data_IF_324263965375
#
_entry.id   IF_324263965375
#
_cell.length_a   1.000
_cell.length_b   1.000
_cell.length_c   1.000
_cell.angle_alpha   90.00
_cell.angle_beta   90.00
_cell.angle_gamma   90.00
#
_symmetry.space_group_name_H-M   'P 1'
#
loop_
_entity.id
_entity.type
_entity.pdbx_description
1 polymer ?
#
# COMPACT_ATOMS: atom_id res chain seq x y z
N UNK A 1 10.44 -9.63 -71.57
CA UNK A 1 11.42 -10.46 -71.70
C UNK A 1 12.37 -9.26 -70.66
N UNK A 2 13.06 -9.56 -69.40
CA UNK A 2 14.17 -8.79 -68.80
C UNK A 2 13.99 -7.88 -67.98
N UNK A 3 14.19 -7.93 -66.61
CA UNK A 3 15.30 -7.74 -66.06
C UNK A 3 15.34 -7.83 -64.30
N UNK A 4 15.62 -8.91 -63.72
CA UNK A 4 15.37 -8.90 -62.34
C UNK A 4 17.61 -8.19 -62.17
N UNK A 5 17.28 -7.07 -60.48
CA UNK A 5 18.20 -6.53 -60.21
C UNK A 5 18.23 -6.63 -58.80
N UNK A 6 18.60 -7.50 -58.63
CA UNK A 6 19.08 -7.01 -56.35
C UNK A 6 20.64 -6.44 -56.47
N UNK A 7 21.08 -5.31 -56.09
CA UNK A 7 21.48 -5.10 -55.36
C UNK A 7 21.34 -4.36 -54.36
N UNK A 8 21.84 -4.08 -52.99
CA UNK A 8 22.91 -4.64 -52.22
C UNK A 8 22.46 -3.83 -51.18
N UNK A 9 22.93 -4.35 -49.82
CA UNK A 9 23.29 -3.75 -48.27
C UNK A 9 23.36 -1.99 -48.04
N UNK A 10 22.34 -2.05 -47.36
CA UNK A 10 23.15 -0.94 -46.38
C UNK A 10 22.15 -1.19 -44.90
N UNK A 11 22.67 -2.32 -44.05
CA UNK A 11 22.00 -2.35 -42.88
C UNK A 11 22.46 -1.25 -41.84
N UNK A 12 22.29 0.10 -41.35
CA UNK A 12 23.02 0.85 -40.38
C UNK A 12 22.57 0.36 -38.94
N UNK A 13 22.91 -0.66 -38.49
CA UNK A 13 23.20 -0.98 -37.22
C UNK A 13 23.60 0.02 -36.47
N UNK A 14 22.91 1.04 -35.84
CA UNK A 14 23.39 1.88 -34.73
C UNK A 14 23.07 0.67 -33.61
N UNK A 15 24.33 0.77 -33.46
CA UNK A 15 25.00 -0.05 -32.15
C UNK A 15 25.30 1.38 -31.36
N UNK A 16 23.92 1.69 -30.62
CA UNK A 16 24.21 2.69 -29.13
C UNK A 16 24.80 2.02 -28.46
N UNK A 17 26.23 2.30 -28.41
CA UNK A 17 26.82 1.54 -27.06
C UNK A 17 26.53 2.74 -25.94
N UNK A 18 25.97 1.96 -24.76
CA UNK A 18 25.68 2.27 -23.91
C UNK A 18 27.08 1.90 -22.99
N UNK A 19 28.03 2.93 -22.49
CA UNK A 19 28.70 2.91 -22.03
C UNK A 19 28.17 3.39 -20.13
N UNK A 20 27.47 1.96 -19.90
CA UNK A 20 27.16 2.13 -18.55
C UNK A 20 28.53 2.24 -17.31
N UNK A 21 28.50 3.43 -17.26
CA UNK A 21 28.93 4.16 -16.37
C UNK A 21 29.05 3.28 -14.82
N UNK A 22 29.56 2.05 -14.59
CA UNK A 22 29.54 1.10 -13.10
C UNK A 22 30.37 2.51 -12.14
N UNK A 23 29.46 3.24 -11.69
CA UNK A 23 30.32 3.59 -10.12
C UNK A 23 31.33 2.46 -9.76
N UNK A 24 32.32 2.05 -9.72
CA UNK A 24 32.55 0.96 -8.99
C UNK A 24 32.33 1.32 -7.04
N UNK A 25 31.60 0.72 -6.71
CA UNK A 25 31.63 0.91 -5.17
C UNK A 25 32.99 0.48 -4.12
N UNK A 26 33.85 1.78 -3.70
CA UNK A 26 34.72 1.43 -3.07
C UNK A 26 35.01 0.07 -2.71
N UNK A 27 35.58 -0.67 -2.85
CA UNK A 27 35.72 -2.01 -2.75
C UNK A 27 36.08 -2.46 -0.97
N UNK A 28 34.85 -2.80 -0.65
CA UNK A 28 34.37 -2.74 1.18
C UNK A 28 35.86 -3.59 1.53
N UNK A 29 36.43 -3.90 2.05
CA UNK A 29 37.57 -4.51 2.65
C UNK A 29 36.79 -5.66 3.63
N UNK A 30 36.98 -6.59 3.11
CA UNK A 30 36.74 -7.88 3.77
C UNK A 30 37.40 -7.88 5.41
N UNK A 31 36.25 -8.20 6.01
CA UNK A 31 36.31 -9.09 6.98
C UNK A 31 36.65 -10.21 7.32
N UNK A 32 38.03 -10.84 8.15
CA UNK A 32 37.89 -12.25 8.55
C UNK A 32 36.99 -12.38 9.74
N UNK A 33 36.51 -14.19 9.84
CA UNK A 33 35.56 -14.45 10.50
C UNK A 33 35.39 -13.95 12.37
N UNK A 34 36.45 -13.27 12.69
CA UNK A 34 36.85 -13.10 13.97
C UNK A 34 36.80 -11.15 13.99
N UNK A 35 36.93 -10.77 12.87
CA UNK A 35 37.05 -9.52 13.35
C UNK A 35 35.63 -8.60 13.01
N UNK A 36 34.30 -9.19 12.59
CA UNK A 36 33.53 -8.91 12.43
C UNK A 36 32.88 -8.03 13.13
N UNK A 37 32.33 -7.09 13.31
CA UNK A 37 31.55 -5.83 14.49
C UNK A 37 30.26 -5.96 13.97
N UNK A 38 29.39 -6.60 14.73
CA UNK A 38 27.85 -6.77 14.54
C UNK A 38 26.79 -5.32 15.49
N UNK A 39 26.05 -5.24 13.77
CA UNK A 39 24.93 -4.00 14.74
C UNK A 39 23.72 -4.38 14.23
N UNK A 40 22.56 -4.36 14.88
CA UNK A 40 21.44 -4.42 14.67
C UNK A 40 20.74 -3.61 13.61
N UNK A 41 20.04 -3.39 12.80
CA UNK A 41 19.17 -2.64 12.49
C UNK A 41 17.73 -2.78 11.99
N UNK A 42 16.90 -2.01 12.15
CA UNK A 42 15.30 -2.16 12.54
C UNK A 42 15.20 -1.51 11.16
N UNK A 43 14.40 -2.52 10.38
CA UNK A 43 14.14 -1.67 8.51
C UNK A 43 12.56 -2.47 8.49
N UNK A 44 11.59 -1.01 8.36
CA UNK A 44 9.93 -1.53 8.37
C UNK A 44 9.82 -1.65 6.70
N UNK A 45 8.85 -2.49 6.04
CA UNK A 45 8.73 -2.69 4.90
C UNK A 45 7.15 -2.69 4.80
N UNK A 46 6.11 -1.48 3.87
CA UNK A 46 5.14 -1.68 3.71
C UNK A 46 4.72 -2.75 2.72
N UNK A 47 4.42 -3.98 3.44
CA UNK A 47 4.16 -5.19 2.88
C UNK A 47 2.33 -5.11 2.24
N UNK A 48 1.61 -6.14 1.71
CA UNK A 48 0.21 -6.08 1.46
C UNK A 48 -0.79 -6.77 1.89
N UNK A 49 -1.53 -6.41 2.91
CA UNK A 49 -2.49 -7.13 3.55
C UNK A 49 -3.61 -7.53 3.35
N UNK A 50 -4.17 -8.89 2.84
CA UNK A 50 -4.93 -8.85 1.98
C UNK A 50 -6.09 -9.12 2.61
N UNK A 51 -7.20 -8.36 2.86
CA UNK A 51 -8.29 -8.11 3.74
C UNK A 51 -9.68 -8.85 3.24
N UNK A 52 -10.33 -10.08 4.00
CA UNK A 52 -11.60 -10.14 2.98
C UNK A 52 -12.84 -9.25 3.38
N UNK A 53 -13.65 -8.73 2.20
CA UNK A 53 -14.97 -7.94 3.40
C UNK A 53 -15.81 -8.54 2.11
N UNK A 54 -16.92 -8.62 2.95
CA UNK A 54 -18.16 -8.62 2.26
C UNK A 54 -19.52 -7.52 2.15
N UNK A 55 -20.07 -7.55 0.49
CA UNK A 55 -20.69 -6.62 0.36
C UNK A 55 -22.00 -6.84 -0.84
N UNK A 56 -23.18 -6.98 -0.09
CA UNK A 56 -24.47 -7.52 -0.95
C UNK A 56 -23.97 -8.95 -1.55
N UNK A 57 -23.77 -9.67 -0.49
CA UNK A 57 -23.38 -11.18 -0.11
C UNK A 57 -22.51 -11.99 -0.85
N UNK A 58 -21.70 -11.01 -1.16
CA UNK A 58 -20.37 -11.23 -2.38
C UNK A 58 -19.16 -10.97 -1.17
N UNK A 59 -18.17 -12.17 -1.38
CA UNK A 59 -16.88 -11.32 -0.39
C UNK A 59 -15.86 -11.73 -1.67
N UNK A 60 -14.86 -10.41 -1.29
CA UNK A 60 -13.84 -9.80 -2.08
C UNK A 60 -12.45 -9.78 -1.36
N UNK A 61 -11.48 -9.60 -1.87
CA UNK A 61 -10.33 -9.64 -0.95
C UNK A 61 -9.64 -7.71 -1.60
N UNK A 62 -9.47 -7.28 -0.74
CA UNK A 62 -8.38 -6.01 -0.63
C UNK A 62 -7.70 -5.95 0.06
N UNK A 63 -6.86 -5.04 -0.04
CA UNK A 63 -5.97 -4.97 0.67
C UNK A 63 -5.73 -2.95 0.99
N UNK A 64 -6.84 -2.97 2.76
CA UNK A 64 -7.12 -1.81 3.08
C UNK A 64 -5.68 -0.51 3.02
N UNK A 65 -4.72 -0.96 3.15
CA UNK A 65 -2.93 -0.39 3.13
C UNK A 65 -2.65 0.14 1.76
N UNK A 66 -2.81 -0.69 0.78
CA UNK A 66 -2.33 -0.26 -0.50
C UNK A 66 -3.18 -0.23 -1.65
N UNK A 67 -4.72 -0.45 -1.43
CA UNK A 67 -5.81 -0.11 -2.15
C UNK A 67 -5.93 -1.44 -3.74
N UNK A 68 -5.07 -2.25 -3.04
CA UNK A 68 -5.29 -3.61 -4.51
C UNK A 68 -5.98 -4.25 -4.23
N UNK A 69 -7.11 -4.85 -4.88
CA UNK A 69 -8.02 -6.14 -4.96
C UNK A 69 -7.47 -7.02 -5.72
N UNK A 70 -7.74 -8.11 -4.64
CA UNK A 70 -7.53 -9.51 -5.15
C UNK A 70 -6.79 -10.42 -4.63
N UNK A 71 -6.16 -11.32 -4.36
CA UNK A 71 -5.28 -12.25 -4.01
C UNK A 71 -3.98 -12.61 -4.95
N UNK A 72 -3.90 -12.96 -6.02
CA UNK A 72 -3.55 -13.54 -7.02
C UNK A 72 -3.77 -12.09 -7.92
N UNK A 73 -2.36 -12.22 -8.59
CA UNK A 73 -2.15 -10.73 -9.44
C UNK A 73 -2.74 -9.29 -8.99
N UNK A 74 -2.64 -8.58 -7.99
CA UNK A 74 -3.60 -8.54 -7.07
C UNK A 74 -3.99 -6.12 -8.24
N UNK A 75 -4.37 -5.78 -8.43
CA UNK A 75 -5.21 -4.99 -9.43
C UNK A 75 -5.54 -3.82 -8.10
N UNK A 76 -4.60 -2.06 -8.79
CA UNK A 76 -4.59 -1.21 -8.05
C UNK A 76 -6.58 -0.57 -8.03
N UNK A 77 -7.42 -0.54 -7.60
CA UNK A 77 -8.71 -0.17 -7.19
C UNK A 77 -8.62 1.19 -6.68
N UNK A 78 -8.31 1.41 -5.32
CA UNK A 78 -8.30 2.58 -4.39
C UNK A 78 -6.90 3.30 -4.60
N UNK A 79 -7.13 4.76 -4.26
CA UNK A 79 -5.89 5.28 -3.55
C UNK A 79 -5.85 6.46 -2.03
N UNK A 80 -4.69 6.49 -1.87
CA UNK A 80 -4.83 6.95 -0.47
C UNK A 80 -5.49 8.24 -0.14
N UNK A 81 -6.50 8.58 0.36
CA UNK A 81 -6.83 9.95 0.89
C UNK A 81 -5.52 10.19 1.34
N UNK A 82 -5.34 11.65 0.82
CA UNK A 82 -4.25 12.53 1.62
C UNK A 82 -4.92 13.61 2.48
N UNK A 83 -3.84 14.11 3.29
CA UNK A 83 -4.31 14.79 4.08
C UNK A 83 -5.51 14.69 4.68
N UNK A 84 -5.14 13.85 5.63
CA UNK A 84 -6.60 12.84 6.69
C UNK A 84 -5.77 13.28 7.90
N UNK A 85 -6.70 13.37 9.18
CA UNK A 85 -6.23 13.05 10.39
C UNK A 85 -7.16 12.34 11.39
N UNK A 86 -6.61 11.32 12.13
CA UNK A 86 -7.58 10.97 13.43
C UNK A 86 -6.96 11.10 14.73
N UNK A 87 -7.78 10.77 15.61
CA UNK A 87 -7.29 10.98 17.34
C UNK A 87 -6.38 9.32 17.43
N UNK A 88 -6.07 8.71 16.39
CA UNK A 88 -5.44 7.47 16.37
C UNK A 88 -4.23 7.32 15.31
N UNK A 89 -2.66 7.25 15.73
CA UNK A 89 -1.59 7.16 14.76
C UNK A 89 -2.26 5.89 13.91
N UNK A 90 -1.27 5.66 12.70
CA UNK A 90 -1.59 4.67 11.70
C UNK A 90 -2.74 4.28 11.10
N UNK A 91 -3.77 5.37 11.26
CA UNK A 91 -4.96 5.09 10.49
C UNK A 91 -4.78 5.21 8.73
N UNK A 92 -4.81 3.89 8.19
CA UNK A 92 -5.07 4.61 6.86
C UNK A 92 -6.39 4.58 6.35
N UNK A 93 -6.16 5.41 5.10
CA UNK A 93 -7.76 5.34 4.47
C UNK A 93 -7.55 5.65 2.78
N UNK A 94 -8.56 4.64 1.93
CA UNK A 94 -8.05 4.35 0.92
C UNK A 94 -9.45 4.82 -0.06
N UNK A 95 -9.58 5.25 -1.07
CA UNK A 95 -11.30 5.23 -1.53
C UNK A 95 -10.43 5.18 -3.01
N UNK A 96 -11.90 4.64 -3.57
CA UNK A 96 -12.14 4.12 -4.96
C UNK A 96 -13.43 3.36 -5.17
N UNK A 97 -13.10 2.76 -6.81
CA UNK A 97 -14.64 1.54 -6.79
C UNK A 97 -13.34 0.47 -6.73
N UNK A 98 -14.80 -0.95 -6.45
CA UNK A 98 -14.16 -2.08 -7.02
C UNK A 98 -14.54 -2.54 -8.72
N UNK A 99 -13.72 -3.14 -9.14
CA UNK A 99 -14.08 -3.74 -10.35
C UNK A 99 -15.14 -3.38 -11.07
N UNK A 100 -16.18 -3.70 -11.13
CA UNK A 100 -17.57 -3.83 -11.55
C UNK A 100 -18.72 -3.80 -10.32
N UNK A 101 -17.80 -2.44 -9.26
CA UNK A 101 -18.54 -1.98 -8.70
C UNK A 101 -19.13 -1.06 -7.31
N UNK A 102 -19.66 -0.45 -6.43
CA UNK A 102 -19.66 0.54 -5.84
C UNK A 102 -18.48 1.30 -5.85
N UNK A 103 -18.63 2.89 -5.54
CA UNK A 103 -17.41 3.60 -5.11
C UNK A 103 -17.49 2.79 -3.22
N UNK A 104 -16.00 2.93 -3.06
CA UNK A 104 -16.06 2.11 -1.30
C UNK A 104 -14.90 3.08 -1.17
N UNK A 105 -14.68 3.35 0.70
CA UNK A 105 -13.19 3.80 1.34
C UNK A 105 -13.45 2.45 1.80
N UNK A 106 -11.74 2.11 1.81
CA UNK A 106 -11.44 0.98 3.25
C UNK A 106 -10.86 2.36 4.59
N UNK A 107 -10.85 2.22 5.76
CA UNK A 107 -10.17 2.37 6.48
C UNK A 107 -9.50 1.36 7.81
N UNK A 108 -8.42 1.88 8.25
CA UNK A 108 -7.39 0.41 9.02
C UNK A 108 -6.74 1.26 9.86
N UNK A 109 -6.50 0.04 10.79
CA UNK A 109 -5.04 0.47 11.26
C UNK A 109 -3.81 0.02 10.83
N UNK A 110 -3.11 0.54 9.92
CA UNK A 110 -2.21 -0.45 9.40
C UNK A 110 -0.72 -0.07 10.18
N UNK A 111 -0.18 -1.72 10.14
CA UNK A 111 1.13 -1.55 11.06
C UNK A 111 2.36 -2.26 9.80
N UNK A 112 3.42 -1.84 9.46
CA UNK A 112 4.21 -2.53 8.75
C UNK A 112 4.93 -3.30 9.32
N UNK A 113 5.53 -4.26 8.40
CA UNK A 113 6.27 -5.69 8.69
C UNK A 113 7.74 -4.35 9.11
N UNK A 114 7.98 -5.23 10.36
CA UNK A 114 9.10 -5.08 10.99
C UNK A 114 10.38 -6.21 11.04
N UNK A 115 11.71 -5.83 10.84
CA UNK A 115 12.22 -6.65 10.46
C UNK A 115 13.50 -6.03 11.46
N UNK A 116 14.69 -6.96 11.55
CA UNK A 116 15.48 -7.08 12.24
C UNK A 116 17.00 -7.43 11.41
N UNK A 117 17.76 -6.68 10.77
CA UNK A 117 19.11 -6.96 10.06
C UNK A 117 20.18 -6.18 10.36
N UNK A 118 21.00 -7.77 10.76
CA UNK A 118 22.01 -7.88 11.48
C UNK A 118 23.25 -7.68 10.43
N UNK A 119 24.42 -6.44 10.40
CA UNK A 119 25.15 -6.01 9.95
C UNK A 119 26.91 -5.62 10.38
N UNK A 120 27.73 -6.32 9.68
CA UNK A 120 28.93 -5.87 10.14
C UNK A 120 28.72 -4.43 9.26
N UNK A 121 29.21 -3.45 10.81
CA UNK A 121 29.52 -2.11 10.44
C UNK A 121 30.90 -1.78 9.77
N UNK A 122 32.04 -2.76 9.84
CA UNK A 122 32.89 -2.41 9.00
C UNK A 122 32.65 -2.90 7.93
N UNK A 123 32.52 -4.19 7.07
CA UNK A 123 32.73 -4.97 6.31
C UNK A 123 31.50 -4.80 5.46
N UNK A 124 29.98 -5.04 6.18
CA UNK A 124 28.81 -4.93 5.54
C UNK A 124 27.83 -6.24 4.67
N UNK A 125 29.18 -7.30 5.51
CA UNK A 125 28.03 -8.80 5.44
C UNK A 125 26.86 -8.41 6.60
N UNK A 126 26.29 -9.10 5.99
CA UNK A 126 24.58 -9.34 6.35
C UNK A 126 25.10 -10.47 7.40
N UNK A 127 24.72 -10.87 8.52
CA UNK A 127 24.59 -12.13 9.13
C UNK A 127 23.49 -12.56 9.23
N UNK A 128 22.37 -11.96 9.30
CA UNK A 128 20.73 -12.23 8.92
C UNK A 128 19.84 -11.10 8.98
N UNK A 129 18.75 -11.89 8.24
CA UNK A 129 17.80 -10.72 8.06
C UNK A 129 16.23 -11.08 8.33
N UNK A 130 15.83 -10.95 9.62
CA UNK A 130 14.74 -11.77 10.21
C UNK A 130 13.63 -11.03 10.47
N UNK A 131 12.11 -11.39 9.88
CA UNK A 131 10.46 -10.83 10.31
C UNK A 131 10.56 -11.06 11.62
N UNK A 132 10.57 -9.45 12.25
CA UNK A 132 10.03 -9.79 13.99
C UNK A 132 8.53 -9.76 13.79
N UNK A 133 7.78 -9.05 13.27
CA UNK A 133 6.08 -8.87 12.92
C UNK A 133 6.03 -8.52 11.44
N UNK A 134 5.23 -9.59 10.93
CA UNK A 134 4.44 -9.36 9.83
C UNK A 134 3.96 -7.71 9.55
N UNK A 135 3.68 -7.56 8.68
CA UNK A 135 2.44 -6.21 8.16
C UNK A 135 0.91 -7.05 8.35
N UNK A 136 0.09 -6.27 9.06
CA UNK A 136 -1.03 -6.33 9.73
C UNK A 136 -1.81 -4.80 9.49
N UNK A 137 -3.35 -5.32 9.64
CA UNK A 137 -4.62 -4.42 10.19
C UNK A 137 -5.02 -4.73 11.52
N UNK A 138 -5.09 -3.71 12.35
CA UNK A 138 -5.27 -3.89 13.85
C UNK A 138 -6.72 -4.10 14.10
N UNK A 139 -6.99 -5.17 15.06
CA UNK A 139 -8.44 -5.18 15.26
C UNK A 139 -8.18 -4.28 16.97
N UNK A 140 -9.24 -3.38 16.78
CA UNK A 140 -9.47 -2.59 17.92
C UNK A 140 -11.01 -2.13 17.72
N UNK A 141 -11.52 -2.49 19.50
CA UNK A 141 -12.73 -2.09 19.64
C UNK A 141 -12.56 -0.41 20.25
N UNK A 142 -12.52 0.32 19.35
CA UNK A 142 -12.50 1.72 19.84
C UNK A 142 -13.53 2.41 18.42
N UNK A 143 -13.21 3.34 18.74
CA UNK A 143 -14.27 4.11 18.28
C UNK A 143 -13.36 5.57 16.98
N UNK A 144 -12.82 5.76 16.43
CA UNK A 144 -11.53 6.53 15.65
C UNK A 144 -12.61 8.08 14.99
N UNK A 145 -12.54 8.97 15.66
CA UNK A 145 -12.67 10.70 14.84
C UNK A 145 -11.72 10.69 13.97
N UNK A 146 -12.22 10.78 12.74
CA UNK A 146 -11.57 11.32 11.40
C UNK A 146 -12.37 12.11 10.94
N UNK A 147 -11.04 12.99 10.40
CA UNK A 147 -11.19 14.18 9.27
C UNK A 147 -10.40 14.10 8.15
N UNK A 148 -10.90 14.33 6.75
CA UNK A 148 -10.74 14.28 5.49
C UNK A 148 -10.81 15.33 5.05
N UNK A 149 -10.51 15.70 3.83
CA UNK A 149 -10.93 16.83 2.71
C UNK A 149 -12.33 16.09 2.54
N UNK A 150 -13.30 17.23 2.91
CA UNK A 150 -14.67 16.83 2.37
C UNK A 150 -15.01 16.24 0.90
N UNK A 151 -14.22 16.47 -0.54
CA UNK A 151 -14.45 15.93 -1.69
C UNK A 151 -14.48 14.59 -1.68
N UNK A 152 -13.62 14.04 -0.78
CA UNK A 152 -13.39 12.27 -0.59
C UNK A 152 -14.97 11.58 -0.12
N UNK A 153 -16.04 12.70 0.25
CA UNK A 153 -17.31 12.00 0.63
C UNK A 153 -18.29 12.95 0.46
N UNK A 154 -17.73 14.18 -0.18
CA UNK A 154 -19.18 15.28 -0.60
C UNK A 154 -20.06 14.86 -1.30
N UNK A 155 -21.58 14.67 -1.55
CA UNK A 155 -22.18 13.99 -2.53
C UNK A 155 -22.80 12.62 -2.05
N UNK A 156 -22.17 12.15 -1.20
CA UNK A 156 -22.29 10.64 -0.85
C UNK A 156 -23.00 10.44 0.64
N UNK A 157 -24.15 9.62 0.78
CA UNK A 157 -23.98 8.91 2.31
C UNK A 157 -23.14 7.96 2.72
N UNK A 158 -22.57 8.02 3.38
CA UNK A 158 -21.69 7.00 4.03
C UNK A 158 -22.29 5.84 5.00
N UNK A 159 -22.28 4.47 4.78
CA UNK A 159 -22.59 3.58 5.28
C UNK A 159 -21.57 2.50 5.51
N UNK A 160 -21.06 2.37 6.91
CA UNK A 160 -20.31 0.94 7.40
C UNK A 160 -20.94 -0.02 7.02
N UNK A 161 -19.95 -0.85 6.17
CA UNK A 161 -20.62 -2.47 6.07
C UNK A 161 -19.49 -3.02 6.25
N UNK A 162 -20.90 -3.80 7.34
CA UNK A 162 -20.40 -4.84 8.73
C UNK A 162 -20.27 -6.30 7.86
N UNK A 163 -19.32 -7.36 8.55
CA UNK A 163 -19.23 -8.82 7.84
C UNK A 163 -20.50 -9.64 7.74
N UNK A 164 -21.52 -9.34 8.28
CA UNK A 164 -22.72 -10.21 8.20
C UNK A 164 -23.46 -9.14 6.91
N UNK A 165 -22.89 -8.21 6.06
CA UNK A 165 -23.09 -7.54 4.92
C UNK A 165 -24.47 -6.79 5.37
N UNK A 166 -24.90 -6.45 6.77
CA UNK A 166 -25.55 -5.30 7.33
C UNK A 166 -24.71 -4.21 6.98
N UNK A 167 -25.55 -3.09 7.14
CA UNK A 167 -25.11 -1.89 7.10
C UNK A 167 -25.95 -0.64 7.80
N UNK A 168 -24.81 0.31 8.34
CA UNK A 168 -25.19 0.81 9.18
C UNK A 168 -24.43 2.50 9.22
N UNK A 169 -25.72 3.58 8.65
CA UNK A 169 -25.20 5.00 8.39
C UNK A 169 -24.21 5.64 9.59
N UNK A 170 -23.45 6.32 8.46
CA UNK A 170 -22.01 7.06 9.39
C UNK A 170 -22.14 8.73 8.98
N UNK A 171 -22.75 9.01 10.27
CA UNK A 171 -22.91 10.64 10.21
C UNK A 171 -21.49 10.94 9.85
N UNK A 172 -21.68 11.98 9.09
CA UNK A 172 -20.77 13.07 8.52
C UNK A 172 -21.39 14.85 9.07
N UNK A 173 -20.26 15.28 9.09
CA UNK A 173 -20.49 16.57 9.58
C UNK A 173 -19.31 17.56 8.84
N UNK A 174 -19.52 18.64 8.39
CA UNK A 174 -18.61 19.52 7.11
C UNK A 174 -18.12 20.65 8.20
N UNK A 175 -16.80 20.85 8.07
CA UNK A 175 -16.12 22.26 8.23
C UNK A 175 -17.48 23.75 7.71
N UNK A 176 -17.08 24.42 8.98
CA UNK A 176 -17.60 25.91 8.36
C UNK A 176 -16.91 26.59 6.74
N UNK A 177 -16.46 26.22 6.56
CA UNK A 177 -15.71 26.53 5.06
C UNK A 177 -15.92 25.48 3.93
N UNK A 178 -16.01 24.70 4.41
CA UNK A 178 -16.67 23.03 3.53
C UNK A 178 -15.41 22.34 3.14
N UNK A 179 -14.52 22.47 3.54
CA UNK A 179 -13.00 21.89 2.90
C UNK A 179 -12.71 20.46 3.39
N UNK A 180 -13.30 20.26 5.00
CA UNK A 180 -13.23 19.65 5.72
C UNK A 180 -14.47 18.79 6.15
N UNK A 181 -14.46 17.14 5.90
CA UNK A 181 -15.45 16.43 6.54
C UNK A 181 -14.97 15.88 8.28
N UNK A 182 -16.22 14.85 8.28
CA UNK A 182 -15.54 14.66 10.28
C UNK A 182 -16.65 13.69 10.29
N UNK A 183 -16.33 12.55 10.45
CA UNK A 183 -17.06 11.51 11.61
C UNK A 183 -16.73 10.62 12.22
N UNK A 184 -17.01 9.98 12.59
CA UNK A 184 -17.01 8.74 13.57
C UNK A 184 -16.83 7.17 13.07
N UNK A 185 -15.65 6.83 13.37
CA UNK A 185 -16.10 5.08 13.13
C UNK A 185 -15.31 4.70 13.76
N UNK A 186 -16.54 3.00 14.45
CA UNK A 186 -16.58 2.06 14.94
C UNK A 186 -15.15 0.80 14.30
N UNK A 187 -13.94 0.80 14.92
CA UNK A 187 -13.06 -0.01 14.26
C UNK A 187 -13.20 -1.51 14.97
N UNK A 188 -13.57 -1.82 15.48
CA UNK A 188 -13.89 -3.32 15.93
C UNK A 188 -13.95 -4.16 14.87
N UNK A 189 -13.46 -5.53 15.11
CA UNK A 189 -13.11 -6.27 13.38
C UNK A 189 -11.88 -6.05 12.58
N UNK A 190 -11.32 -5.09 12.62
CA UNK A 190 -10.19 -4.49 12.17
C UNK A 190 -10.51 -3.52 11.02
N UNK A 191 -9.93 -4.11 10.28
CA UNK A 191 -10.18 -2.86 8.81
C UNK A 191 -11.78 -2.49 8.49
N UNK A 192 -12.03 -1.48 8.15
CA UNK A 192 -13.61 -1.13 8.00
C UNK A 192 -13.91 -0.94 6.40
N UNK A 193 -15.07 -1.24 5.99
CA UNK A 193 -15.34 -1.03 4.86
C UNK A 193 -16.91 -0.19 4.41
N UNK A 194 -16.28 1.27 3.95
CA UNK A 194 -17.39 1.95 3.86
C UNK A 194 -17.95 2.10 2.36
N UNK A 195 -19.21 1.85 2.33
CA UNK A 195 -20.27 2.18 0.98
C UNK A 195 -20.11 3.83 0.63
N UNK A 196 -20.45 3.94 -0.48
CA UNK A 196 -20.36 5.52 -0.66
C UNK A 196 -21.62 5.40 -1.82
N UNK A 197 -22.75 5.71 -1.29
CA UNK A 197 -24.13 5.86 -1.96
C UNK A 197 -24.37 7.01 -2.50
#
# INVERSE_FOLDING_TARGET
MKTLAMLGLSVCILVGGAVSGVAEEPARKECKENEHEWKTFVEYREDCVPTDFTLDGKTFTLCPHCGKEGRKDPVQRLTKVKNTFSNFSNLEIYEGSLQDGPKIMTVAFYYQTCMNKVVCTKCGKVKSNTVVTDARVMDSDVTANIELPASAVQGYTLQQVHADGSKTPVQVSYSENGQKAFFQLNMAGGAQLLLLS
#
